data_IF_168079655698
#
_entry.id   IF_168079655698
#
_cell.length_a   1.000
_cell.length_b   1.000
_cell.length_c   1.000
_cell.angle_alpha   90.00
_cell.angle_beta   90.00
_cell.angle_gamma   90.00
#
_symmetry.space_group_name_H-M   'P 1'
#
loop_
_entity.id
_entity.type
_entity.pdbx_description
1 polymer ?
#
# COMPACT_ATOMS: atom_id res chain seq x y z
N UNK A 1 -7.10 3.47 31.06
CA UNK A 1 -5.71 2.74 30.77
C UNK A 1 -5.74 1.46 30.69
N UNK A 2 -5.11 0.98 29.54
CA UNK A 2 -5.51 -0.43 29.27
C UNK A 2 -4.24 -1.56 29.99
N UNK A 3 -4.23 -2.46 30.75
CA UNK A 3 -2.93 -3.01 31.05
C UNK A 3 -1.75 -3.66 30.32
N UNK A 4 -1.09 -3.19 30.87
CA UNK A 4 0.43 -3.78 29.92
C UNK A 4 0.23 -4.86 29.07
N UNK A 5 -0.42 -5.62 29.49
CA UNK A 5 -0.51 -6.89 28.20
C UNK A 5 -1.80 -6.76 27.40
N UNK A 6 -2.73 -6.35 27.74
CA UNK A 6 -3.02 -5.03 26.43
C UNK A 6 -2.55 -4.57 25.62
N UNK A 7 -1.69 -3.55 25.86
CA UNK A 7 -0.49 -2.61 25.25
C UNK A 7 -0.04 -3.61 24.58
N UNK A 8 0.50 -4.23 25.06
CA UNK A 8 1.71 -5.55 24.15
C UNK A 8 1.07 -6.14 23.30
N UNK A 9 -0.26 -6.48 23.71
CA UNK A 9 -1.13 -7.22 22.58
C UNK A 9 -0.97 -6.17 21.38
N UNK A 10 -1.87 -5.31 21.42
CA UNK A 10 -2.08 -4.22 20.70
C UNK A 10 -1.16 -3.35 19.69
N UNK A 11 0.18 -3.41 20.30
CA UNK A 11 1.17 -2.91 19.55
C UNK A 11 1.79 -4.24 18.90
N UNK A 12 1.76 -5.45 19.52
CA UNK A 12 1.93 -7.03 18.28
C UNK A 12 1.02 -6.83 16.78
N UNK A 13 0.06 -6.90 17.48
CA UNK A 13 -0.93 -7.23 16.47
C UNK A 13 -1.88 -6.24 15.31
N UNK A 14 -1.78 -4.83 15.73
CA UNK A 14 -1.97 -3.76 14.53
C UNK A 14 -0.58 -2.63 14.26
N UNK A 15 0.09 -2.99 15.47
CA UNK A 15 1.49 -2.03 14.97
C UNK A 15 2.54 -2.74 14.24
N UNK A 16 2.30 -4.37 14.21
CA UNK A 16 3.30 -4.87 13.65
C UNK A 16 4.76 -5.08 14.27
N UNK A 17 4.85 -4.63 15.72
CA UNK A 17 6.57 -4.12 16.36
C UNK A 17 6.53 -6.03 16.86
N UNK A 18 8.30 -6.04 17.25
CA UNK A 18 8.84 -7.33 17.41
C UNK A 18 8.93 -7.38 18.89
N UNK A 19 8.62 -8.47 19.21
CA UNK A 19 8.39 -8.77 20.81
C UNK A 19 9.51 -8.09 21.63
N UNK A 20 10.86 -7.69 20.82
CA UNK A 20 11.87 -7.48 21.19
C UNK A 20 11.47 -5.52 21.47
N UNK A 21 10.92 -4.95 20.14
CA UNK A 21 10.69 -3.88 20.50
C UNK A 21 9.36 -3.06 21.38
N UNK A 22 8.59 -4.21 21.69
CA UNK A 22 7.53 -4.17 22.61
C UNK A 22 8.48 -4.13 23.90
N UNK A 23 8.96 -4.92 24.15
CA UNK A 23 9.96 -5.20 25.28
C UNK A 23 10.35 -4.23 26.17
N UNK A 24 11.48 -3.24 24.74
CA UNK A 24 11.99 -2.40 25.02
C UNK A 24 10.89 -0.86 25.38
N UNK A 25 9.58 -0.86 24.87
CA UNK A 25 8.66 -0.18 24.43
C UNK A 25 8.12 0.05 26.40
N UNK A 26 7.40 -0.89 27.02
CA UNK A 26 6.96 -1.04 27.79
C UNK A 26 8.19 -1.37 29.09
N UNK A 27 9.20 -0.78 28.92
CA UNK A 27 10.32 -1.20 30.25
C UNK A 27 9.52 -2.62 30.89
N UNK A 28 9.85 -3.85 30.42
CA UNK A 28 9.63 -5.54 30.92
C UNK A 28 10.25 -5.87 29.98
N UNK A 29 10.78 -7.00 30.38
CA UNK A 29 11.47 -8.66 29.89
C UNK A 29 10.66 -8.92 28.96
N UNK A 30 11.69 -9.38 27.45
CA UNK A 30 11.18 -10.25 26.56
C UNK A 30 10.14 -11.37 26.98
N UNK A 31 10.58 -12.41 27.85
CA UNK A 31 9.96 -13.46 29.14
C UNK A 31 8.86 -12.60 29.94
N UNK A 32 8.53 -12.07 29.82
CA UNK A 32 7.17 -11.41 30.26
C UNK A 32 6.11 -11.08 29.36
N UNK A 33 6.61 -10.39 27.89
CA UNK A 33 5.94 -10.21 26.61
C UNK A 33 5.15 -11.82 26.72
N UNK A 34 5.81 -12.85 26.05
CA UNK A 34 6.22 -14.28 25.85
C UNK A 34 5.01 -14.58 26.82
N UNK A 35 5.05 -14.66 28.51
CA UNK A 35 4.11 -14.70 29.13
C UNK A 35 2.99 -14.36 29.12
N UNK A 36 2.52 -13.28 28.45
CA UNK A 36 1.52 -12.67 28.38
C UNK A 36 0.67 -12.99 26.94
N UNK A 37 1.68 -13.42 26.13
CA UNK A 37 0.76 -13.70 24.48
C UNK A 37 0.87 -15.55 24.87
N UNK A 38 1.23 -16.40 26.01
CA UNK A 38 1.05 -17.61 26.10
C UNK A 38 -0.59 -17.62 26.72
N UNK A 39 -0.68 -16.59 28.11
CA UNK A 39 -1.50 -16.93 28.91
C UNK A 39 -3.17 -15.94 27.92
N UNK A 40 -2.73 -15.15 26.85
CA UNK A 40 -3.78 -14.79 26.17
C UNK A 40 -3.95 -16.39 25.17
N UNK A 41 -3.10 -16.86 24.78
CA UNK A 41 -3.46 -17.66 23.46
C UNK A 41 -4.28 -19.35 24.81
N UNK A 42 -3.89 -19.42 26.01
CA UNK A 42 -4.96 -20.14 26.94
C UNK A 42 -6.25 -19.97 27.43
N UNK A 43 -6.43 -18.25 27.19
CA UNK A 43 -7.84 -17.63 26.83
C UNK A 43 -8.54 -17.47 25.30
N UNK A 44 -7.99 -18.19 24.38
CA UNK A 44 -8.24 -18.52 22.98
C UNK A 44 -8.11 -17.05 21.96
N UNK A 45 -7.11 -16.00 22.66
CA UNK A 45 -6.68 -14.74 22.11
C UNK A 45 -5.44 -15.22 21.52
N UNK A 46 -5.29 -15.50 20.34
CA UNK A 46 -3.89 -16.12 19.56
C UNK A 46 -3.55 -14.71 18.60
N UNK A 47 -2.49 -14.18 19.23
CA UNK A 47 -2.02 -13.11 18.74
C UNK A 47 -1.15 -13.13 17.02
N UNK A 48 -0.78 -14.30 16.52
CA UNK A 48 -0.44 -14.75 15.52
C UNK A 48 -1.48 -14.40 14.49
N UNK A 49 -2.25 -14.94 14.87
CA UNK A 49 -4.15 -15.02 13.80
C UNK A 49 -4.28 -13.71 14.22
N UNK A 50 -4.37 -13.16 15.56
CA UNK A 50 -4.93 -11.67 15.21
C UNK A 50 -4.21 -10.59 14.10
N UNK A 51 -2.95 -10.73 14.24
CA UNK A 51 -1.97 -9.74 13.60
C UNK A 51 -1.75 -10.51 11.92
N UNK A 52 -2.40 -11.62 11.57
CA UNK A 52 -2.24 -12.42 10.33
C UNK A 52 -3.81 -11.55 9.43
N UNK A 53 -4.63 -11.66 10.54
CA UNK A 53 -6.54 -10.60 10.07
C UNK A 53 -6.32 -9.49 9.81
N UNK A 54 -5.70 -8.85 10.52
CA UNK A 54 -4.74 -7.30 10.61
C UNK A 54 -4.09 -7.36 9.47
N UNK A 55 -2.94 -8.36 9.42
CA UNK A 55 -1.91 -8.02 7.69
C UNK A 55 -3.29 -8.30 6.60
N UNK A 56 -4.00 -9.10 6.97
CA UNK A 56 -4.84 -9.11 5.71
C UNK A 56 -6.08 -8.34 5.60
N UNK A 57 -6.52 -7.44 6.47
CA UNK A 57 -7.27 -6.11 6.23
C UNK A 57 -6.78 -5.30 5.43
N UNK A 58 -7.15 -5.57 4.21
CA UNK A 58 -6.51 -5.28 2.98
C UNK A 58 -6.48 -3.58 2.53
N UNK A 59 -7.48 -2.83 3.42
CA UNK A 59 -7.05 -1.66 3.93
C UNK A 59 -6.55 -0.86 4.60
N UNK A 60 -5.84 -1.74 5.44
CA UNK A 60 -4.80 -1.34 6.38
C UNK A 60 -3.02 -1.28 5.60
N UNK A 61 -3.53 -2.49 5.28
CA UNK A 61 -2.29 -2.59 4.02
C UNK A 61 -2.13 -1.60 3.56
N UNK A 62 -3.41 -0.95 2.55
CA UNK A 62 -3.62 0.01 1.52
C UNK A 62 -2.98 1.07 2.07
N UNK A 63 -3.21 1.41 3.15
CA UNK A 63 -3.21 2.60 4.45
C UNK A 63 -1.84 2.90 4.26
N UNK A 64 -1.34 1.78 4.70
CA UNK A 64 0.33 1.90 5.20
C UNK A 64 1.08 1.97 4.34
N UNK A 65 1.13 1.63 2.81
CA UNK A 65 1.66 1.73 2.14
C UNK A 65 1.32 3.18 1.31
N UNK A 66 0.13 3.62 1.27
CA UNK A 66 0.28 5.18 0.98
C UNK A 66 0.87 6.45 1.52
N UNK A 67 0.59 6.17 3.38
CA UNK A 67 1.22 6.61 3.49
C UNK A 67 3.13 6.47 3.48
N UNK A 68 3.60 5.81 3.56
CA UNK A 68 4.72 5.62 2.48
C UNK A 68 5.06 6.55 1.71
N UNK A 69 4.45 5.32 0.43
CA UNK A 69 4.78 6.19 -0.96
C UNK A 69 4.64 8.02 -0.48
N UNK A 70 4.06 8.63 0.26
CA UNK A 70 3.52 9.70 0.35
C UNK A 70 4.84 10.41 1.07
N UNK A 71 5.29 9.85 2.17
CA UNK A 71 6.51 10.47 2.80
C UNK A 71 7.77 10.46 2.19
N UNK A 72 7.63 9.71 0.65
CA UNK A 72 8.98 9.36 0.29
C UNK A 72 9.01 10.74 -0.86
N UNK A 73 7.41 11.04 -1.49
CA UNK A 73 7.35 12.44 -1.98
C UNK A 73 7.52 13.77 -1.26
N UNK A 74 7.24 13.68 -0.45
CA UNK A 74 7.49 14.76 0.81
C UNK A 74 8.87 14.75 0.81
N UNK A 75 9.66 13.65 1.16
CA UNK A 75 10.97 13.48 1.41
C UNK A 75 11.90 14.53 0.19
N UNK A 76 11.37 14.12 -1.29
CA UNK A 76 12.10 14.20 -2.24
C UNK A 76 11.89 15.48 -2.46
N UNK A 77 10.54 16.33 -2.33
CA UNK A 77 9.94 18.04 -2.14
C UNK A 77 10.57 18.18 -1.54
N UNK A 78 11.03 18.31 -0.38
CA UNK A 78 12.22 18.85 0.74
C UNK A 78 13.55 19.04 0.29
N UNK A 79 13.51 17.95 -0.25
CA UNK A 79 15.25 17.84 -0.71
C UNK A 79 15.67 18.85 -2.17
N UNK A 80 14.65 18.85 -3.17
CA UNK A 80 14.50 19.81 -4.04
C UNK A 80 15.75 20.18 -4.44
N UNK A 81 15.28 21.25 -3.65
CA UNK A 81 16.24 22.43 -3.82
C UNK A 81 18.09 21.49 -3.32
N UNK A 82 17.92 21.88 -2.36
CA UNK A 82 19.82 20.35 -2.15
C UNK A 82 20.22 19.88 -3.16
N UNK A 83 19.00 18.56 -3.96
CA UNK A 83 19.68 18.41 -4.61
C UNK A 83 19.50 19.35 -6.30
N UNK A 84 19.13 20.18 -6.44
CA UNK A 84 19.24 21.47 -7.33
C UNK A 84 20.95 22.02 -6.84
N UNK A 85 21.23 22.05 -5.72
CA UNK A 85 22.39 22.81 -5.49
C UNK A 85 23.88 22.06 -5.23
N UNK A 86 23.79 20.64 -5.26
CA UNK A 86 24.55 19.86 -5.53
C UNK A 86 25.34 19.49 -6.14
N UNK A 87 26.62 19.26 -6.34
CA UNK A 87 27.82 19.18 -7.82
C UNK A 87 26.96 17.97 -8.73
N UNK A 88 27.22 17.71 -9.83
CA UNK A 88 26.66 17.31 -10.84
C UNK A 88 26.52 15.69 -10.72
N UNK A 89 27.65 15.33 -10.24
CA UNK A 89 28.20 13.69 -9.77
C UNK A 89 26.99 13.39 -8.66
N UNK A 90 27.05 14.13 -7.87
CA UNK A 90 25.79 13.71 -6.55
C UNK A 90 24.81 13.58 -6.74
N UNK A 91 24.22 14.83 -7.29
CA UNK A 91 23.06 14.80 -8.61
C UNK A 91 22.56 13.80 -9.44
N UNK A 92 23.12 13.32 -9.79
CA UNK A 92 23.12 12.20 -10.70
C UNK A 92 22.95 10.86 -9.87
N UNK A 93 23.87 10.45 -8.70
CA UNK A 93 23.60 9.17 -7.71
C UNK A 93 22.46 9.47 -7.06
N UNK A 94 21.94 10.69 -6.72
CA UNK A 94 20.56 10.89 -5.69
C UNK A 94 19.57 10.51 -6.82
N UNK A 95 19.54 11.05 -8.14
CA UNK A 95 18.78 10.77 -9.23
C UNK A 95 18.39 9.13 -9.47
N UNK A 96 19.54 8.82 -10.11
CA UNK A 96 19.15 6.88 -9.62
C UNK A 96 18.72 6.17 -8.47
N UNK A 97 19.12 6.96 -7.46
CA UNK A 97 18.61 5.97 -6.32
C UNK A 97 17.26 6.00 -6.16
N UNK A 98 16.76 7.55 -6.62
CA UNK A 98 15.17 7.91 -6.48
C UNK A 98 14.32 7.20 -7.32
N UNK A 99 14.87 7.34 -8.69
CA UNK A 99 14.21 6.73 -9.65
C UNK A 99 13.95 4.46 -9.29
N UNK A 100 15.39 4.48 -9.09
CA UNK A 100 15.10 2.89 -8.48
C UNK A 100 13.99 2.70 -7.43
N UNK A 101 14.10 3.15 -6.67
CA UNK A 101 12.78 3.56 -5.09
C UNK A 101 11.86 3.50 -5.91
N UNK A 102 11.66 4.31 -7.37
CA UNK A 102 10.38 4.44 -7.50
C UNK A 102 9.85 3.59 -8.56
N UNK A 103 11.04 3.19 -9.62
CA UNK A 103 10.29 1.78 -9.91
C UNK A 103 9.85 0.17 -9.22
N UNK A 104 10.65 0.06 -8.40
CA UNK A 104 10.67 -0.78 -7.32
C UNK A 104 9.05 -0.54 -6.45
N UNK A 105 8.68 0.82 -6.36
CA UNK A 105 7.40 1.00 -5.45
C UNK A 105 6.57 0.71 -6.36
N UNK A 106 6.60 1.43 -7.89
CA UNK A 106 5.19 1.64 -8.93
C UNK A 106 5.10 -0.07 -8.98
N UNK A 107 6.29 -0.86 -9.40
CA UNK A 107 5.84 -2.45 -9.99
C UNK A 107 5.65 -3.35 -8.52
N UNK A 108 5.94 -2.56 -7.28
CA UNK A 108 5.12 -3.18 -6.44
C UNK A 108 3.43 -2.88 -5.58
N UNK A 109 3.60 -1.34 -5.79
CA UNK A 109 1.91 -1.00 -5.79
C UNK A 109 0.91 -1.75 -6.87
N UNK A 110 1.56 -1.72 -8.37
CA UNK A 110 0.90 -2.52 -9.57
C UNK A 110 0.34 -4.12 -9.63
N UNK A 111 1.50 -4.89 -8.48
CA UNK A 111 1.28 -6.06 -8.06
C UNK A 111 -0.06 -6.20 -6.83
N UNK A 112 0.40 -5.36 -5.85
CA UNK A 112 -0.16 -5.13 -4.77
C UNK A 112 -1.70 -4.36 -4.80
N UNK A 113 -2.10 -3.72 -6.04
CA UNK A 113 -3.18 -3.03 -6.32
C UNK A 113 -4.04 -4.09 -7.48
N UNK A 114 -5.00 -4.60 -7.05
CA UNK A 114 -6.19 -5.08 -8.05
C UNK A 114 -6.88 -3.95 -8.79
N UNK A 115 -7.26 -3.26 -8.71
CA UNK A 115 -8.58 -1.76 -8.44
C UNK A 115 -7.17 -1.11 -9.94
N UNK A 116 -6.24 -0.50 -9.24
CA UNK A 116 -5.34 -0.51 -10.92
C UNK A 116 -5.29 -1.21 -11.62
N UNK A 117 -4.92 -2.62 -11.77
CA UNK A 117 -5.08 -3.56 -12.57
C UNK A 117 -6.38 -3.47 -13.29
N UNK A 118 -7.76 -3.39 -12.63
CA UNK A 118 -9.06 -3.36 -12.96
C UNK A 118 -9.25 -2.01 -14.00
N UNK A 119 -8.48 -0.85 -13.65
CA UNK A 119 -8.48 0.48 -14.37
C UNK A 119 -7.96 -0.13 -15.53
N UNK A 120 -6.83 -0.47 -15.87
CA UNK A 120 -6.15 -0.84 -16.62
C UNK A 120 -6.41 -1.71 -18.40
N UNK A 121 -6.88 -2.99 -16.99
CA UNK A 121 -8.02 -3.89 -18.05
C UNK A 121 -8.99 -3.32 -18.75
N UNK A 122 -10.17 -2.73 -17.59
CA UNK A 122 -11.02 -1.96 -18.13
C UNK A 122 -11.03 -0.85 -19.48
N UNK A 123 -9.95 -0.27 -19.34
CA UNK A 123 -9.31 0.68 -20.78
C UNK A 123 -8.67 0.19 -21.23
N UNK A 124 -8.27 -1.02 -21.14
CA UNK A 124 -8.05 -2.19 -22.70
C UNK A 124 -9.36 -2.70 -23.37
N UNK A 125 -9.78 -2.82 -22.63
CA UNK A 125 -11.73 -3.44 -22.81
C UNK A 125 -12.23 -3.03 -23.28
N UNK A 126 -12.00 -1.31 -22.95
CA UNK A 126 -12.94 -0.29 -24.07
C UNK A 126 -12.11 0.24 -25.66
N UNK A 127 -11.09 0.32 -24.84
CA UNK A 127 -10.02 0.46 -26.84
C UNK A 127 -10.10 -0.73 -27.34
N UNK A 128 -10.50 -1.55 -27.06
CA UNK A 128 -10.06 -2.83 -28.11
C UNK A 128 -11.54 -3.19 -28.82
N UNK A 129 -12.69 -3.20 -27.65
CA UNK A 129 -14.04 -2.56 -28.11
C UNK A 129 -14.20 -1.48 -29.36
N UNK A 130 -14.07 -0.78 -29.00
CA UNK A 130 -14.11 0.83 -29.65
C UNK A 130 -13.16 0.55 -31.24
N UNK A 131 -11.62 -0.14 -30.87
CA UNK A 131 -10.89 -0.75 -32.36
C UNK A 131 -11.99 -1.70 -33.26
N UNK A 132 -12.42 -2.59 -32.77
CA UNK A 132 -13.44 -4.04 -33.12
C UNK A 132 -14.37 -3.20 -33.92
N UNK A 133 -14.81 -2.11 -33.65
CA UNK A 133 -16.04 -1.73 -34.13
C UNK A 133 -15.46 -0.86 -35.09
N UNK A 134 -14.31 0.25 -34.88
CA UNK A 134 -14.20 0.64 -36.26
C UNK A 134 -13.63 0.05 -37.16
N UNK A 135 -13.32 -1.35 -36.79
CA UNK A 135 -12.48 -2.38 -37.98
C UNK A 135 -13.80 -2.73 -38.74
N UNK A 136 -15.19 -3.19 -38.18
CA UNK A 136 -16.24 -3.40 -38.69
C UNK A 136 -17.12 -2.32 -38.83
N UNK A 137 -16.53 -1.01 -39.17
CA UNK A 137 -17.30 -0.16 -39.45
C UNK A 137 -18.54 0.15 -38.95
N UNK A 138 -18.92 -0.13 -37.51
CA UNK A 138 -19.77 0.16 -36.98
C UNK A 138 -19.47 1.54 -35.85
N UNK A 139 -19.99 2.49 -36.62
CA UNK A 139 -19.13 3.81 -36.12
C UNK A 139 -20.60 4.37 -34.63
N UNK A 140 -22.04 3.50 -34.78
CA UNK A 140 -22.82 3.55 -33.95
C UNK A 140 -22.47 3.28 -32.60
N UNK A 141 -21.48 2.28 -32.44
CA UNK A 141 -20.76 1.50 -31.28
C UNK A 141 -20.01 2.65 -30.58
N UNK A 142 -18.52 2.71 -31.26
CA UNK A 142 -17.80 3.81 -30.83
C UNK A 142 -18.45 5.31 -30.46
N UNK A 143 -19.22 5.72 -31.13
CA UNK A 143 -20.14 7.11 -30.43
C UNK A 143 -20.78 6.67 -29.27
N UNK A 144 -21.40 5.62 -29.03
CA UNK A 144 -21.90 5.08 -27.92
C UNK A 144 -21.09 5.00 -26.66
N UNK A 145 -19.93 4.69 -27.11
CA UNK A 145 -18.60 4.27 -26.07
C UNK A 145 -18.45 5.53 -25.68
N UNK A 146 -17.69 6.27 -26.57
CA UNK A 146 -17.61 7.86 -26.13
C UNK A 146 -18.60 8.95 -25.73
N UNK A 147 -19.54 8.69 -25.42
CA UNK A 147 -20.43 9.70 -25.30
C UNK A 147 -21.02 8.52 -23.53
N UNK A 148 -21.30 7.47 -23.11
CA UNK A 148 -21.34 6.50 -21.72
C UNK A 148 -19.46 6.47 -21.60
N UNK A 149 -18.45 6.88 -21.74
CA UNK A 149 -17.56 6.16 -21.12
C UNK A 149 -17.04 6.60 -19.90
N UNK A 150 -17.80 8.29 -18.76
CA UNK A 150 -17.93 8.36 -17.48
C UNK A 150 -18.56 7.82 -16.52
N UNK A 151 -19.71 7.20 -17.19
CA UNK A 151 -20.56 6.49 -16.68
C UNK A 151 -19.95 5.08 -16.17
N UNK A 152 -19.96 4.68 -17.69
CA UNK A 152 -18.76 3.17 -17.34
C UNK A 152 -18.11 3.26 -16.32
N UNK A 153 -17.10 4.46 -16.08
CA UNK A 153 -15.87 4.51 -15.03
C UNK A 153 -16.87 4.41 -13.73
N UNK A 154 -17.72 5.62 -13.39
CA UNK A 154 -18.42 5.41 -12.31
C UNK A 154 -18.71 3.95 -11.78
N UNK A 155 -19.43 3.38 -12.73
CA UNK A 155 -20.24 1.97 -12.11
C UNK A 155 -19.26 1.09 -11.98
N UNK A 156 -17.86 0.95 -12.66
CA UNK A 156 -17.02 -0.05 -12.20
C UNK A 156 -16.20 0.45 -11.18
N UNK A 157 -15.94 1.38 -10.79
CA UNK A 157 -15.75 1.96 -9.21
C UNK A 157 -16.52 1.82 -8.53
N UNK A 158 -17.39 1.20 -8.14
CA UNK A 158 -18.39 0.64 -7.58
C UNK A 158 -17.61 -0.88 -6.57
#
# INVERSE_FOLDING_TARGET
MGSKAQIARELYTKDGRSIADIAHTLNVSTRTVYRWKKLDLKRGIDWERLRIEHDLDEETYRKKQRAFLMAIFETLDRDRDLIHACDPEKRLEIIEKYTAIYHKLMNAARKAEPELAQVEVIRKTVDTIATLAAEKGRKDIVEFLIDELEEIKRRVAQ
#
